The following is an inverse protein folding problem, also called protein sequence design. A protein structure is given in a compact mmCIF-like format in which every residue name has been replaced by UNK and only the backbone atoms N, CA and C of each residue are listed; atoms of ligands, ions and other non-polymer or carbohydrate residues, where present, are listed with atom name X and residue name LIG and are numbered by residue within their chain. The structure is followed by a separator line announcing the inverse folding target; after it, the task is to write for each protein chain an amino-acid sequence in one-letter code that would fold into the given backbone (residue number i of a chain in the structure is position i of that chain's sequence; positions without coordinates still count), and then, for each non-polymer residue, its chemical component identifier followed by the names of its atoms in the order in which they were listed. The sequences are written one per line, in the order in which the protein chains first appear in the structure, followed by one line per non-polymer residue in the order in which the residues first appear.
data_IF_408250587471
#
_entry.id   IF_408250587471
#
_cell.length_a   1.000
_cell.length_b   1.000
_cell.length_c   1.000
_cell.angle_alpha   90.00
_cell.angle_beta   90.00
_cell.angle_gamma   90.00
#
_symmetry.space_group_name_H-M   'P 1'
#
loop_
_entity.id
_entity.type
_entity.pdbx_description
1 polymer ?
#
# COMPACT_ATOMS: atom_id res chain seq x y z
N UNK A 1 15.96 -36.67 -3.01
CA UNK A 1 14.56 -35.30 -3.30
C UNK A 1 15.41 -34.26 -3.79
N UNK A 2 15.43 -33.53 -5.05
CA UNK A 2 15.95 -32.42 -5.06
C UNK A 2 15.18 -31.18 -4.25
N UNK A 3 16.28 -30.96 -3.56
CA UNK A 3 16.09 -29.67 -2.62
C UNK A 3 15.17 -28.25 -3.06
N UNK A 4 14.12 -27.98 -2.63
CA UNK A 4 13.41 -26.73 -2.65
C UNK A 4 14.07 -25.39 -2.33
N UNK A 5 13.59 -24.36 -2.66
CA UNK A 5 14.72 -22.99 -2.47
C UNK A 5 14.82 -22.54 -0.71
N UNK A 6 15.79 -22.90 -0.62
CA UNK A 6 16.40 -22.55 0.64
C UNK A 6 16.08 -21.00 1.04
N UNK A 7 15.46 -20.33 2.32
CA UNK A 7 15.22 -19.68 2.94
C UNK A 7 14.10 -18.93 2.13
N UNK A 8 13.28 -19.60 1.25
CA UNK A 8 11.97 -18.88 1.06
C UNK A 8 10.97 -18.68 2.21
N UNK A 9 10.28 -17.95 2.22
CA UNK A 9 9.11 -17.06 2.49
C UNK A 9 7.69 -17.16 1.79
N UNK A 10 6.56 -17.99 2.27
CA UNK A 10 5.48 -17.76 1.50
C UNK A 10 4.48 -17.31 1.90
N UNK A 11 4.59 -16.14 2.75
CA UNK A 11 3.76 -15.22 2.99
C UNK A 11 4.16 -14.05 1.93
N UNK A 12 5.73 -13.81 1.63
CA UNK A 12 5.87 -13.04 0.53
C UNK A 12 5.68 -13.31 -1.26
N UNK A 13 5.67 -14.66 -1.26
CA UNK A 13 4.75 -15.04 -2.23
C UNK A 13 3.03 -14.37 -2.14
N UNK A 14 2.43 -14.98 -1.11
CA UNK A 14 1.23 -14.58 -1.21
C UNK A 14 1.09 -12.79 -1.56
N UNK A 15 1.69 -12.27 -0.73
CA UNK A 15 1.82 -10.89 -0.63
C UNK A 15 2.28 -10.46 -2.41
N UNK A 16 3.47 -10.70 -2.85
CA UNK A 16 3.73 -10.61 -4.55
C UNK A 16 2.14 -10.69 -5.22
N UNK A 17 1.62 -11.87 -5.16
CA UNK A 17 0.85 -12.21 -6.02
C UNK A 17 -0.67 -11.42 -5.63
N UNK A 18 -1.22 -10.80 -4.44
CA UNK A 18 -2.23 -10.02 -4.55
C UNK A 18 -1.62 -8.68 -4.42
N UNK A 19 -0.60 -8.42 -4.57
CA UNK A 19 0.31 -6.88 -4.94
C UNK A 19 -0.20 -6.70 -6.59
N UNK A 20 -0.30 -7.65 -7.42
CA UNK A 20 -0.61 -7.81 -8.71
C UNK A 20 -2.36 -8.19 -8.80
N UNK A 21 -2.83 -8.42 -7.86
CA UNK A 21 -4.52 -8.85 -8.72
C UNK A 21 -4.66 -10.07 -8.88
N UNK A 22 -3.55 -10.64 -8.60
CA UNK A 22 -3.90 -12.55 -9.31
C UNK A 22 -4.70 -13.14 -8.40
N UNK A 23 -5.36 -14.06 -8.59
CA UNK A 23 -5.61 -15.34 -8.14
C UNK A 23 -4.70 -15.97 -7.87
N UNK A 24 -5.30 -17.23 -6.66
CA UNK A 24 -4.16 -18.51 -6.78
C UNK A 24 -4.25 -19.23 -7.84
N UNK A 25 -5.67 -19.33 -8.04
CA UNK A 25 -5.55 -20.16 -9.56
C UNK A 25 -4.49 -19.74 -10.73
N UNK A 26 -4.98 -18.67 -11.00
CA UNK A 26 -4.44 -17.64 -12.46
C UNK A 26 -2.94 -17.72 -12.08
N UNK A 27 -1.87 -17.74 -10.76
CA UNK A 27 -0.80 -18.05 -10.61
C UNK A 27 -0.34 -19.32 -10.84
N UNK A 28 -1.09 -20.09 -10.81
CA UNK A 28 -0.93 -21.83 -10.79
C UNK A 28 -1.10 -22.47 -12.31
N UNK A 29 -1.84 -21.78 -12.94
CA UNK A 29 -1.92 -21.61 -14.56
C UNK A 29 -0.73 -21.19 -15.01
N UNK A 30 -0.04 -19.84 -14.94
CA UNK A 30 1.33 -19.87 -15.21
C UNK A 30 2.27 -20.19 -15.14
N UNK A 31 2.38 -20.60 -13.72
CA UNK A 31 3.30 -21.71 -13.43
C UNK A 31 3.46 -22.98 -13.85
N UNK A 32 2.56 -22.75 -14.32
CA UNK A 32 2.10 -24.97 -14.23
C UNK A 32 2.02 -25.57 -13.88
N UNK A 33 1.49 -25.24 -12.67
CA UNK A 33 1.66 -26.46 -11.18
C UNK A 33 0.17 -25.90 -10.24
N UNK A 34 0.01 -27.39 -9.59
CA UNK A 34 -1.37 -26.96 -8.91
C UNK A 34 -1.63 -25.63 -8.08
N UNK A 35 -2.90 -25.46 -8.07
CA UNK A 35 -3.42 -24.76 -7.16
C UNK A 35 -3.08 -25.23 -5.89
N UNK A 36 -3.03 -26.16 -5.20
CA UNK A 36 -2.66 -27.02 -4.11
C UNK A 36 -1.17 -26.74 -4.05
N UNK A 37 0.18 -26.75 -4.61
CA UNK A 37 1.20 -26.70 -4.92
C UNK A 37 1.63 -24.92 -4.48
N UNK A 38 0.50 -23.83 -5.32
CA UNK A 38 0.89 -22.31 -4.51
C UNK A 38 0.17 -22.34 -3.11
N UNK A 39 -1.18 -23.23 -2.63
CA UNK A 39 -0.78 -22.91 -1.67
C UNK A 39 0.03 -23.63 -0.53
N UNK A 40 -0.14 -24.54 -1.10
CA UNK A 40 1.29 -24.91 0.07
C UNK A 40 2.73 -23.96 0.15
N UNK A 41 3.18 -23.41 -1.20
CA UNK A 41 4.09 -22.33 -1.06
C UNK A 41 3.76 -21.20 -0.34
N UNK A 42 2.72 -20.97 -0.08
CA UNK A 42 2.06 -19.42 0.11
C UNK A 42 1.89 -19.68 2.16
N UNK A 43 1.74 -20.73 2.11
CA UNK A 43 1.64 -21.18 3.48
C UNK A 43 3.11 -21.97 4.35
N UNK A 44 4.19 -21.56 3.50
CA UNK A 44 5.72 -22.19 3.93
C UNK A 44 5.45 -23.74 4.35
N UNK A 45 4.64 -24.29 3.74
CA UNK A 45 4.75 -26.00 4.06
C UNK A 45 5.71 -26.65 2.52
N UNK A 46 5.87 -25.89 1.67
CA UNK A 46 6.73 -26.59 0.26
C UNK A 46 7.30 -25.41 0.49
N UNK A 47 8.52 -25.26 -0.17
CA UNK A 47 9.15 -24.17 -1.00
C UNK A 47 9.26 -24.49 -2.60
N UNK A 48 9.53 -23.62 -3.40
CA UNK A 48 9.27 -23.72 -4.92
C UNK A 48 10.48 -24.89 -5.12
N UNK A 49 10.87 -25.50 -6.59
CA UNK A 49 11.90 -25.86 -6.64
C UNK A 49 13.09 -24.54 -7.24
N UNK A 50 13.98 -24.58 -7.30
CA UNK A 50 14.74 -23.69 -8.14
C UNK A 50 13.78 -22.87 -9.56
N UNK A 51 13.56 -23.82 -10.63
CA UNK A 51 13.30 -23.79 -11.91
C UNK A 51 11.72 -22.77 -11.55
N UNK A 52 10.64 -23.25 -10.82
CA UNK A 52 9.84 -22.30 -10.71
C UNK A 52 9.89 -21.25 -10.00
N UNK A 53 11.06 -21.39 -8.80
CA UNK A 53 11.45 -19.93 -8.54
C UNK A 53 11.98 -18.94 -9.22
N UNK A 54 12.44 -19.13 -10.61
CA UNK A 54 13.05 -18.47 -11.68
C UNK A 54 12.07 -17.88 -12.51
N UNK A 55 10.67 -18.49 -12.74
CA UNK A 55 9.62 -18.59 -13.29
C UNK A 55 8.46 -17.70 -11.97
N UNK A 56 8.62 -17.37 -11.04
CA UNK A 56 7.81 -16.88 -9.87
C UNK A 56 8.55 -15.12 -10.24
N UNK A 57 9.64 -15.13 -9.59
CA UNK A 57 10.24 -13.62 -10.24
C UNK A 57 10.37 -12.93 -11.27
N UNK A 58 10.50 -14.03 -12.47
CA UNK A 58 10.41 -13.11 -13.92
C UNK A 58 8.58 -12.85 -13.58
N UNK A 59 7.55 -13.44 -13.69
CA UNK A 59 6.26 -13.25 -13.59
C UNK A 59 5.78 -12.33 -12.85
N UNK A 60 6.13 -12.27 -11.55
CA UNK A 60 5.70 -11.14 -10.51
C UNK A 60 6.73 -10.03 -10.47
N UNK A 61 8.33 -10.06 -11.39
CA UNK A 61 8.32 -9.06 -11.46
C UNK A 61 9.23 -8.23 -10.21
N UNK A 62 9.59 -9.55 -9.43
CA UNK A 62 10.27 -8.93 -8.32
C UNK A 62 11.38 -9.90 -7.86
N UNK A 63 12.70 -9.22 -7.12
CA UNK A 63 13.84 -9.69 -7.23
C UNK A 63 13.38 -11.25 -5.92
N UNK A 64 14.57 -12.10 -6.37
CA UNK A 64 15.03 -13.14 -5.69
C UNK A 64 14.97 -12.82 -4.16
N UNK A 65 15.64 -11.75 -3.91
CA UNK A 65 15.61 -11.38 -2.10
C UNK A 65 14.18 -10.96 -1.56
N UNK A 66 13.02 -10.75 -2.55
CA UNK A 66 11.87 -10.17 -1.80
C UNK A 66 11.41 -11.64 -0.94
N UNK A 67 11.51 -12.84 -1.82
CA UNK A 67 10.46 -13.96 -1.42
C UNK A 67 11.70 -14.59 -0.50
N UNK A 68 12.88 -14.12 0.15
CA UNK A 68 13.75 -14.21 1.44
C UNK A 68 13.46 -13.33 2.60
N UNK A 69 12.48 -12.25 2.28
CA UNK A 69 12.51 -11.13 3.33
C UNK A 69 11.71 -11.48 4.30
N UNK A 70 12.33 -10.93 5.94
CA UNK A 70 11.17 -11.65 6.58
C UNK A 70 9.73 -10.95 6.26
N UNK A 71 8.25 -11.65 6.37
CA UNK A 71 7.06 -10.97 5.57
C UNK A 71 6.98 -9.85 7.18
N UNK A 72 6.64 -9.00 6.66
CA UNK A 72 6.14 -7.82 7.87
C UNK A 72 5.24 -8.46 8.62
N UNK A 73 5.05 -8.21 10.06
CA UNK A 73 4.02 -8.49 10.76
C UNK A 73 2.43 -7.24 10.77
N UNK A 74 1.67 -7.94 8.99
CA UNK A 74 0.44 -6.98 9.33
C UNK A 74 -0.29 -6.21 10.57
N UNK A 75 0.76 -4.67 10.86
CA UNK A 75 -0.68 -4.25 11.48
C UNK A 75 -1.73 -4.32 10.85
N UNK A 76 -2.81 -5.02 11.21
CA UNK A 76 -3.89 -5.36 10.30
C UNK A 76 -4.97 -3.98 11.34
N UNK A 77 -4.45 -2.73 10.17
CA UNK A 77 -5.23 -1.63 10.25
C UNK A 77 -6.15 -0.89 9.33
N UNK A 78 -7.17 -1.11 9.54
CA UNK A 78 -8.52 -1.49 9.23
C UNK A 78 -8.47 -0.42 7.84
N UNK A 79 -8.37 -0.78 6.89
CA UNK A 79 -8.45 0.08 5.79
C UNK A 79 -9.86 0.64 5.68
N UNK A 80 -9.84 1.90 5.59
CA UNK A 80 -11.43 2.23 4.80
C UNK A 80 -11.82 2.91 3.92
N UNK A 81 -13.16 2.10 3.11
CA UNK A 81 -12.77 2.36 1.76
C UNK A 81 -14.06 3.40 1.78
N UNK A 82 -14.18 3.97 0.43
CA UNK A 82 -14.78 5.48 0.31
C UNK A 82 -16.27 4.51 0.16
N UNK A 83 -17.28 5.17 0.39
CA UNK A 83 -18.69 4.16 0.21
C UNK A 83 -18.90 4.77 -1.21
N UNK A 84 -19.56 3.51 -1.63
CA UNK A 84 -19.80 3.35 -3.66
C UNK A 84 -19.04 3.09 -4.06
N UNK A 85 -17.31 2.69 -3.56
CA UNK A 85 -16.74 1.83 -4.49
C UNK A 85 -16.74 0.78 -5.23
N UNK A 86 -17.35 0.64 -6.55
CA UNK A 86 -17.71 -0.94 -7.06
C UNK A 86 -16.68 -1.68 -7.13
N UNK A 87 -15.48 -1.18 -6.57
CA UNK A 87 -14.55 -2.28 -6.97
C UNK A 87 -14.44 -3.40 -6.04
N UNK A 88 -13.65 -4.12 -6.74
CA UNK A 88 -13.58 -5.47 -6.41
C UNK A 88 -13.03 -6.21 -4.96
N UNK A 89 -13.21 -6.85 -4.49
CA UNK A 89 -12.12 -7.74 -3.53
C UNK A 89 -10.94 -7.58 -4.03
N UNK A 90 -10.33 -8.04 -4.70
CA UNK A 90 -9.51 -8.04 -5.73
C UNK A 90 -8.20 -7.05 -6.04
N UNK A 91 -9.14 -6.29 -6.18
CA UNK A 91 -9.28 -4.41 -6.31
C UNK A 91 -8.27 -4.02 -4.87
N UNK A 92 -9.38 -4.24 -4.32
CA UNK A 92 -8.85 -3.59 -2.76
C UNK A 92 -7.74 -4.67 -1.84
N UNK A 93 -7.75 -5.29 -2.13
CA UNK A 93 -6.50 -6.61 -1.67
C UNK A 93 -5.16 -5.51 -2.38
N UNK A 94 -5.31 -5.89 -3.48
CA UNK A 94 -4.15 -5.24 -4.55
C UNK A 94 -3.58 -3.84 -4.21
N UNK A 95 -4.74 -2.62 -3.82
CA UNK A 95 -4.75 -1.31 -3.44
C UNK A 95 -3.91 -1.40 -1.72
N UNK A 96 -4.45 -2.32 -1.16
CA UNK A 96 -4.23 -2.13 -0.13
C UNK A 96 -2.18 -3.04 0.44
N UNK A 97 -2.29 -3.64 -0.51
CA UNK A 97 -0.69 -4.25 -0.42
C UNK A 97 0.70 -3.58 -0.92
N UNK A 98 -0.11 -2.56 -2.05
CA UNK A 98 0.32 -1.52 -2.49
C UNK A 98 0.93 -0.61 -1.84
N UNK A 99 -0.52 0.03 -0.86
CA UNK A 99 -0.17 0.91 0.30
C UNK A 99 0.83 0.94 1.55
N UNK A 100 0.91 -0.71 1.84
CA UNK A 100 1.60 -1.53 2.75
C UNK A 100 3.31 -1.60 1.84
N UNK A 101 3.47 -1.60 0.48
CA UNK A 101 4.89 -1.38 0.79
C UNK A 101 4.99 -0.19 -0.28
N UNK A 102 3.95 1.11 0.07
CA UNK A 102 4.30 2.54 0.22
C UNK A 102 5.29 2.78 1.70
N UNK A 103 4.22 2.25 2.57
CA UNK A 103 4.77 2.71 3.96
C UNK A 103 6.40 1.70 4.45
N UNK A 104 6.47 0.68 3.93
CA UNK A 104 7.56 -0.30 3.47
C UNK A 104 8.40 0.37 2.81
N UNK A 105 8.77 1.00 1.72
CA UNK A 105 9.49 2.05 1.01
C UNK A 105 9.72 3.39 1.79
N UNK A 106 8.80 4.26 2.35
CA UNK A 106 8.91 5.47 3.19
C UNK A 106 10.10 5.18 4.56
N UNK A 107 9.58 4.15 5.18
CA UNK A 107 10.08 3.63 6.21
C UNK A 107 11.67 3.30 6.15
N UNK A 108 11.79 2.54 5.18
CA UNK A 108 13.42 2.39 4.38
C UNK A 108 14.27 3.88 4.43
N UNK A 109 13.37 4.73 3.36
CA UNK A 109 13.89 5.80 3.25
C UNK A 109 14.12 6.66 4.17
N UNK A 110 13.61 6.37 5.44
CA UNK A 110 13.95 7.11 6.75
C UNK A 110 15.16 6.92 7.52
N UNK A 111 15.49 5.68 6.98
CA UNK A 111 16.67 5.16 7.49
C UNK A 111 18.42 5.79 6.96
N UNK A 112 17.88 7.26 5.59
CA UNK A 112 18.88 7.40 4.98
C UNK A 112 18.83 8.96 4.58
N UNK A 113 17.32 9.22 4.74
CA UNK A 113 17.00 11.00 4.48
C UNK A 113 16.45 11.26 5.88
N UNK A 114 16.61 12.64 6.00
CA UNK A 114 15.42 13.26 7.05
C UNK A 114 14.35 13.93 6.24
N UNK A 115 12.98 13.16 6.47
CA UNK A 115 11.69 13.97 5.81
C UNK A 115 11.65 15.30 7.03
N UNK A 116 10.63 15.82 6.10
CA UNK A 116 10.43 17.19 7.16
C UNK A 116 9.14 16.51 7.70
N UNK A 117 9.05 17.40 8.99
CA UNK A 117 8.18 16.94 10.37
C UNK A 117 7.19 17.45 9.94
N UNK A 118 6.45 16.38 10.34
CA UNK A 118 4.32 16.57 9.78
C UNK A 118 4.15 18.10 10.94
N UNK A 119 4.20 18.79 9.88
CA UNK A 119 3.37 20.36 10.07
C UNK A 119 1.74 20.34 10.26
N UNK A 120 0.85 19.57 10.04
CA UNK A 120 -0.40 19.64 10.42
C UNK A 120 -1.12 19.55 11.42
N UNK A 121 -1.73 20.73 11.92
CA UNK A 121 -2.55 21.38 12.72
C UNK A 121 -3.58 19.57 13.29
N UNK A 122 -4.00 19.99 14.43
CA UNK A 122 -5.61 18.94 15.12
C UNK A 122 -6.34 20.32 15.29
N UNK A 123 -6.91 19.52 14.43
CA UNK A 123 -7.87 20.47 14.03
C UNK A 123 -9.47 20.31 15.08
N UNK A 124 -9.45 19.03 15.87
CA UNK A 124 -10.41 18.59 16.59
C UNK A 124 -11.71 18.79 16.16
N UNK A 125 -11.89 18.02 15.21
CA UNK A 125 -13.46 18.31 14.43
C UNK A 125 -14.27 17.62 15.52
N UNK A 126 -15.49 18.01 15.51
CA UNK A 126 -16.46 17.83 16.38
C UNK A 126 -16.83 16.08 15.87
N UNK A 127 -17.26 15.12 17.15
CA UNK A 127 -17.42 13.70 16.65
C UNK A 127 -18.40 13.25 16.22
N UNK A 128 -19.85 14.19 16.31
CA UNK A 128 -21.02 14.59 15.50
C UNK A 128 -20.78 14.91 13.92
N UNK A 129 -20.76 14.22 12.85
CA UNK A 129 -20.28 14.79 11.73
C UNK A 129 -21.58 15.64 11.44
N UNK A 130 -22.28 15.59 11.78
CA UNK A 130 -23.65 16.43 11.13
C UNK A 130 -23.32 17.38 11.17
N UNK A 131 -22.68 18.34 12.66
CA UNK A 131 -22.34 19.47 13.17
C UNK A 131 -21.10 19.98 12.00
N UNK A 132 -20.78 19.09 11.37
CA UNK A 132 -19.36 19.70 10.03
C UNK A 132 -20.26 20.75 9.43
N UNK A 133 -20.35 21.87 9.52
CA UNK A 133 -21.12 23.26 8.38
C UNK A 133 -19.83 23.80 7.29
N UNK A 134 -20.20 23.91 6.15
CA UNK A 134 -19.19 24.61 5.60
C UNK A 134 -18.72 25.90 6.43
N UNK A 135 -19.50 26.78 6.96
CA UNK A 135 -18.27 27.85 7.78
C UNK A 135 -17.45 27.04 8.58
N UNK A 136 -17.63 25.80 9.21
CA UNK A 136 -16.98 24.94 10.28
C UNK A 136 -15.40 24.66 8.94
N UNK A 137 -15.66 24.39 8.03
CA UNK A 137 -14.75 23.75 6.67
C UNK A 137 -13.70 25.16 6.29
N UNK A 138 -14.52 26.09 5.95
CA UNK A 138 -13.67 27.60 5.71
C UNK A 138 -13.19 28.18 7.14
N UNK A 139 -13.37 27.84 8.11
CA UNK A 139 -12.40 28.40 9.24
C UNK A 139 -11.39 27.60 9.45
N UNK A 140 -11.61 26.18 9.51
CA UNK A 140 -10.03 25.07 9.48
C UNK A 140 -9.30 25.63 8.40
N UNK A 141 -9.78 26.01 7.08
CA UNK A 141 -9.21 25.78 5.69
C UNK A 141 -8.31 27.40 6.18
N UNK A 142 -8.78 28.46 7.14
CA UNK A 142 -8.20 29.31 6.88
C UNK A 142 -7.66 29.73 8.29
N UNK A 143 -7.48 28.72 9.09
CA UNK A 143 -6.71 27.79 10.39
C UNK A 143 -5.15 27.35 9.78
N UNK A 144 -5.27 26.71 8.74
CA UNK A 144 -4.03 25.51 8.21
C UNK A 144 -3.26 26.86 7.24
N UNK A 145 -4.00 27.43 6.13
CA UNK A 145 -3.42 28.62 5.76
C UNK A 145 -2.63 29.66 6.49
N UNK A 146 -3.04 30.31 7.93
CA UNK A 146 -2.08 31.16 8.80
C UNK A 146 -1.41 30.01 9.14
N UNK A 147 -1.41 28.99 9.60
CA UNK A 147 -0.59 28.21 10.14
C UNK A 147 1.04 28.22 9.36
N UNK A 148 0.71 27.92 7.82
CA UNK A 148 1.46 27.53 6.86
C UNK A 148 1.94 28.73 6.33
N UNK A 149 1.25 29.99 6.57
CA UNK A 149 1.51 31.42 5.76
C UNK A 149 1.31 31.40 4.65
N UNK A 150 0.40 31.24 4.26
CA UNK A 150 0.20 30.89 2.88
C UNK A 150 -0.61 32.22 2.46
N UNK A 151 -1.54 33.50 2.86
CA UNK A 151 -1.71 34.47 2.25
C UNK A 151 -3.38 34.10 2.20
N UNK A 152 -3.85 35.16 1.36
CA UNK A 152 -5.14 34.75 0.82
C UNK A 152 -5.16 34.15 -0.81
N UNK A 153 -3.70 34.49 -1.56
CA UNK A 153 -3.48 34.26 -2.99
C UNK A 153 -3.66 32.49 -3.20
N UNK A 154 -3.88 32.14 -4.24
CA UNK A 154 -4.04 30.41 -4.87
C UNK A 154 -2.60 29.91 -4.68
N UNK A 155 -2.71 28.46 -4.21
CA UNK A 155 -1.39 27.92 -3.93
C UNK A 155 -0.91 27.12 -4.98
N UNK A 156 0.30 27.60 -5.57
CA UNK A 156 0.61 27.16 -7.26
C UNK A 156 1.19 26.15 -7.76
N UNK A 157 1.90 25.60 -5.91
CA UNK A 157 2.19 23.88 -6.14
C UNK A 157 1.65 23.41 -4.78
N UNK A 158 0.40 22.87 -4.85
CA UNK A 158 0.05 22.13 -4.11
C UNK A 158 0.78 20.90 -3.35
N UNK A 159 1.09 19.84 -3.96
CA UNK A 159 1.91 19.07 -3.82
C UNK A 159 3.21 19.04 -2.80
N UNK A 160 3.77 20.17 -3.39
CA UNK A 160 5.40 20.72 -2.87
C UNK A 160 4.92 21.31 -1.74
N UNK A 161 3.96 22.07 -1.45
CA UNK A 161 3.50 22.59 -0.03
C UNK A 161 3.25 21.58 0.85
N UNK A 162 2.39 20.58 0.91
CA UNK A 162 2.33 19.27 1.37
C UNK A 162 3.47 18.56 1.94
N UNK A 163 4.54 18.40 0.84
CA UNK A 163 5.76 17.71 1.14
C UNK A 163 6.39 18.91 1.98
N UNK A 164 6.89 20.13 2.18
CA UNK A 164 7.38 20.93 2.72
C UNK A 164 6.65 20.76 4.68
N UNK A 165 5.35 20.62 4.24
CA UNK A 165 4.40 20.54 5.77
C UNK A 165 5.00 19.19 6.04
N UNK A 166 5.46 18.00 5.45
CA UNK A 166 5.87 16.73 5.56
C UNK A 166 4.85 15.69 5.83
N UNK A 167 4.23 15.99 4.52
CA UNK A 167 3.08 14.94 3.87
C UNK A 167 4.32 14.14 2.82
N UNK A 168 4.38 12.76 3.12
CA UNK A 168 4.63 12.16 1.80
C UNK A 168 4.03 11.63 0.23
N UNK A 169 3.66 12.22 -0.68
CA UNK A 169 2.72 11.95 -1.66
C UNK A 169 3.80 11.66 -2.57
N UNK A 170 3.24 10.47 -3.24
CA UNK A 170 3.33 9.41 -3.73
C UNK A 170 2.16 9.44 -5.13
N UNK A 171 2.81 9.42 -6.49
CA UNK A 171 1.79 9.89 -7.54
C UNK A 171 1.89 7.76 -7.76
N UNK A 172 0.69 6.92 -8.23
CA UNK A 172 0.74 5.41 -8.56
C UNK A 172 -0.73 5.45 -8.79
N UNK A 173 -0.56 4.75 -10.23
CA UNK A 173 -2.08 4.09 -10.35
C UNK A 173 -2.36 2.65 -10.07
N UNK A 174 -3.41 3.59 -9.33
CA UNK A 174 -4.30 2.12 -8.31
C UNK A 174 -4.57 1.49 -9.40
N UNK A 175 -4.76 1.22 -10.80
CA UNK A 175 -5.43 0.08 -11.79
C UNK A 175 -6.74 -0.55 -11.94
N UNK A 176 -7.50 0.75 -11.02
CA UNK A 176 -8.61 0.00 -10.66
C UNK A 176 -9.87 1.69 -10.89
N UNK A 177 -10.81 1.53 -11.96
CA UNK A 177 -11.19 2.35 -12.40
C UNK A 177 -12.59 3.02 -11.34
N UNK A 178 -13.11 2.08 -10.29
CA UNK A 178 -14.08 2.07 -9.52
C UNK A 178 -13.41 2.18 -8.07
N UNK A 179 -12.01 2.24 -8.01
CA UNK A 179 -11.57 2.61 -6.62
C UNK A 179 -11.20 3.66 -6.37
N UNK A 180 -11.82 4.44 -5.99
CA UNK A 180 -11.92 5.93 -5.94
C UNK A 180 -10.77 6.71 -5.02
N UNK A 181 -11.03 6.40 -3.42
CA UNK A 181 -10.26 6.60 -2.36
C UNK A 181 -10.45 5.54 -1.16
N UNK A 182 -9.05 5.69 -0.30
CA UNK A 182 -9.02 4.87 1.03
C UNK A 182 -8.25 5.05 1.78
N UNK A 183 -8.73 5.11 3.22
CA UNK A 183 -7.53 5.66 4.19
C UNK A 183 -7.47 4.57 5.58
N UNK A 184 -6.27 5.09 6.15
CA UNK A 184 -5.94 4.00 7.44
C UNK A 184 -5.47 5.09 8.20
N UNK A 185 -6.47 5.00 9.32
CA UNK A 185 -6.62 5.69 10.59
C UNK A 185 -5.53 5.45 11.89
#
# INVERSE_FOLDING_TARGET
MRPGTPGFIGARLKEARESRGMAAITLADLLGVSRQAISQYENSTQSPRPEIMERIVKLLQLPHHFFRRPAMLNTEAVIFYRSMSAATKTERLRAGKRYSWLKDIVKYLQEFVQLPKVNFPDLSPPDDLSKISNQLIEEYAVKVRRLWGLGDSPISNLVLLLENNGAVVVRYELGAETLDAFSEF
#
